data_IF_075615693016
#
_entry.id   IF_075615693016
#
_cell.length_a   1.000
_cell.length_b   1.000
_cell.length_c   1.000
_cell.angle_alpha   90.00
_cell.angle_beta   90.00
_cell.angle_gamma   90.00
#
_symmetry.space_group_name_H-M   'P 1'
#
loop_
_entity.id
_entity.type
_entity.pdbx_description
1 polymer ?
#
# COMPACT_ATOMS: atom_id res chain seq x y z
N UNK A 1 21.88 54.01 -6.22
CA UNK A 1 20.95 54.16 -4.82
C UNK A 1 20.70 52.94 -3.73
N UNK A 2 20.70 53.65 -2.80
CA UNK A 2 21.44 53.07 -1.07
C UNK A 2 20.47 52.11 -0.95
N UNK A 3 21.34 50.79 -0.50
CA UNK A 3 21.35 49.80 -0.10
C UNK A 3 19.97 49.36 1.49
N UNK A 4 19.24 48.88 1.67
CA UNK A 4 19.25 48.29 3.47
C UNK A 4 18.56 47.26 3.42
N UNK A 5 19.32 45.66 3.97
CA UNK A 5 19.41 44.61 4.60
C UNK A 5 18.65 44.31 6.57
N UNK A 6 18.24 43.81 6.70
CA UNK A 6 18.23 43.65 8.60
C UNK A 6 16.77 43.23 8.77
N UNK A 7 16.44 42.28 9.62
CA UNK A 7 17.65 41.28 10.24
C UNK A 7 16.49 40.22 11.16
N UNK A 8 16.64 39.25 11.46
CA UNK A 8 16.17 38.02 12.51
C UNK A 8 15.60 38.23 13.38
N UNK A 9 14.82 37.78 13.69
CA UNK A 9 14.92 36.61 14.81
C UNK A 9 13.44 36.12 15.67
N UNK A 10 13.02 34.87 15.53
CA UNK A 10 12.79 34.08 16.78
C UNK A 10 11.77 34.97 17.44
N UNK A 11 10.27 33.60 17.56
CA UNK A 11 9.67 33.48 18.61
C UNK A 11 8.54 32.85 18.78
N UNK A 12 8.94 31.58 19.96
CA UNK A 12 8.32 30.74 20.22
C UNK A 12 6.98 30.95 20.60
N UNK A 13 5.81 30.65 19.88
CA UNK A 13 4.31 30.60 20.47
C UNK A 13 3.65 29.81 21.88
N UNK A 14 4.33 29.77 22.90
CA UNK A 14 3.82 29.22 23.84
C UNK A 14 2.30 29.13 23.95
N UNK A 15 1.65 28.07 24.17
CA UNK A 15 0.00 27.72 24.33
C UNK A 15 0.15 28.03 25.72
N UNK A 16 -1.04 29.10 25.93
CA UNK A 16 -1.67 29.19 27.18
C UNK A 16 -2.98 29.71 26.71
N UNK A 17 -4.06 28.87 26.87
CA UNK A 17 -5.76 28.78 26.57
C UNK A 17 -6.10 30.58 27.39
N UNK A 18 -6.87 30.75 26.43
CA UNK A 18 -7.91 32.20 27.01
C UNK A 18 -9.30 31.76 26.48
N UNK A 19 -9.88 31.52 27.31
CA UNK A 19 -11.67 31.38 27.10
C UNK A 19 -12.11 32.30 25.84
N UNK A 20 -12.36 31.86 25.50
CA UNK A 20 -14.03 32.03 24.25
C UNK A 20 -14.68 33.36 25.37
N UNK A 21 -14.22 34.14 25.33
CA UNK A 21 -15.22 35.37 26.07
C UNK A 21 -16.17 36.21 24.72
N UNK A 22 -17.28 36.03 24.40
CA UNK A 22 -18.38 37.02 23.82
C UNK A 22 -18.48 38.31 24.30
N UNK A 23 -17.89 39.13 23.60
CA UNK A 23 -17.75 40.60 24.04
C UNK A 23 -19.01 41.17 23.12
N UNK A 24 -19.92 41.13 23.21
CA UNK A 24 -21.26 41.96 22.80
C UNK A 24 -21.02 43.01 22.79
N UNK A 25 -20.16 43.89 21.51
CA UNK A 25 -19.60 45.29 21.06
C UNK A 25 -21.51 45.72 20.60
N UNK A 26 -22.02 46.66 21.34
CA UNK A 26 -23.03 47.25 20.56
C UNK A 26 -22.27 48.96 19.87
N UNK A 27 -22.17 48.55 18.59
CA UNK A 27 -22.28 49.54 17.19
C UNK A 27 -22.55 49.42 16.32
N UNK A 28 -24.00 49.26 15.60
CA UNK A 28 -24.36 49.35 14.31
C UNK A 28 -23.86 48.00 13.28
N UNK A 29 -24.10 47.24 13.89
CA UNK A 29 -24.32 45.89 12.68
C UNK A 29 -24.86 45.57 11.32
N UNK A 30 -24.41 45.72 10.26
CA UNK A 30 -24.61 45.57 9.07
C UNK A 30 -25.47 44.36 9.22
N UNK A 31 -26.79 44.61 9.45
CA UNK A 31 -27.53 43.39 9.40
C UNK A 31 -27.94 42.65 8.23
N UNK A 32 -26.63 41.62 8.19
CA UNK A 32 -26.43 40.12 7.06
C UNK A 32 -25.14 39.74 6.85
N UNK A 33 -24.27 40.54 7.66
CA UNK A 33 -22.73 39.91 7.74
C UNK A 33 -22.60 38.89 8.60
N UNK A 34 -22.06 38.01 7.95
CA UNK A 34 -21.03 36.95 8.69
C UNK A 34 -19.52 36.65 8.10
N UNK A 35 -18.50 37.07 8.83
CA UNK A 35 -16.95 37.50 8.90
C UNK A 35 -16.56 36.19 9.16
N UNK A 36 -15.54 35.94 7.50
CA UNK A 36 -14.82 34.75 7.24
C UNK A 36 -13.08 35.00 7.27
N UNK A 37 -12.51 34.39 7.95
CA UNK A 37 -10.87 34.41 8.22
C UNK A 37 -10.02 34.46 6.57
N UNK A 38 -10.54 33.71 5.32
CA UNK A 38 -10.26 33.51 4.40
C UNK A 38 -11.02 33.53 3.36
N UNK A 39 -10.46 33.42 2.11
CA UNK A 39 -12.03 33.07 1.11
C UNK A 39 -11.98 32.22 0.83
N UNK A 40 -11.36 31.02 1.29
CA UNK A 40 -11.28 29.20 0.94
C UNK A 40 -12.98 29.50 1.94
N UNK A 41 -12.58 30.03 2.96
CA UNK A 41 -13.25 29.52 4.44
C UNK A 41 -15.12 30.10 3.73
N UNK A 42 -14.85 31.39 3.34
CA UNK A 42 -16.18 32.08 2.59
C UNK A 42 -16.90 31.33 1.68
N UNK A 43 -15.81 30.77 0.56
CA UNK A 43 -16.53 29.85 -0.19
C UNK A 43 -17.29 28.35 0.28
N UNK A 44 -16.55 27.85 1.19
CA UNK A 44 -16.74 26.44 1.79
C UNK A 44 -18.51 26.95 2.77
N UNK A 45 -18.22 28.31 3.47
CA UNK A 45 -19.53 28.56 3.85
C UNK A 45 -21.07 28.98 2.73
N UNK A 46 -20.40 29.79 1.68
CA UNK A 46 -21.21 30.28 0.58
C UNK A 46 -22.13 28.77 0.03
N UNK A 47 -21.45 27.67 -0.09
CA UNK A 47 -21.34 26.69 -0.66
C UNK A 47 -22.60 25.71 0.55
N UNK A 48 -22.16 25.86 1.91
CA UNK A 48 -23.04 25.57 3.01
C UNK A 48 -24.10 25.79 2.70
N UNK A 49 -24.42 27.25 2.62
CA UNK A 49 -25.76 28.24 3.01
C UNK A 49 -26.19 28.24 1.30
N UNK A 50 -26.16 27.66 0.10
CA UNK A 50 -26.56 27.28 -0.94
C UNK A 50 -27.12 26.29 -1.03
N UNK A 51 -26.89 25.28 -0.44
CA UNK A 51 -27.09 23.78 0.15
C UNK A 51 -28.70 23.71 0.64
N UNK A 52 -28.82 25.02 1.64
CA UNK A 52 -29.72 25.32 2.57
C UNK A 52 -30.93 26.11 1.98
N UNK A 53 -30.46 26.64 0.60
CA UNK A 53 -31.27 27.55 -0.18
C UNK A 53 -31.24 28.72 0.56
N UNK A 54 -30.15 29.56 0.88
CA UNK A 54 -30.02 30.37 1.44
C UNK A 54 -28.92 31.22 0.43
N UNK A 55 -29.72 32.21 -0.21
CA UNK A 55 -28.75 33.77 -1.40
C UNK A 55 -27.91 33.90 -0.49
N UNK A 56 -26.61 34.12 -0.94
CA UNK A 56 -25.52 34.37 -0.11
C UNK A 56 -24.46 35.48 -1.42
N UNK A 57 -23.97 36.27 -1.08
CA UNK A 57 -22.94 37.16 -1.81
C UNK A 57 -21.90 37.25 -0.79
N UNK A 58 -20.51 36.51 -1.74
CA UNK A 58 -18.96 37.06 -0.71
C UNK A 58 -18.85 38.46 -1.37
N UNK A 59 -18.16 39.23 -0.11
CA UNK A 59 -17.63 40.16 -0.18
C UNK A 59 -16.57 40.47 0.48
N UNK A 60 -15.33 41.04 0.05
CA UNK A 60 -14.04 41.99 0.80
C UNK A 60 -13.88 43.18 1.12
N UNK A 61 -14.59 42.81 2.47
CA UNK A 61 -14.79 44.22 3.57
C UNK A 61 -13.05 45.48 3.20
N UNK A 62 -13.52 46.67 3.22
CA UNK A 62 -12.35 47.76 3.10
C UNK A 62 -11.02 47.19 3.84
N UNK A 63 -11.33 46.37 4.75
CA UNK A 63 -10.34 45.75 5.97
C UNK A 63 -9.58 44.93 5.39
N UNK A 64 -10.03 44.03 4.06
CA UNK A 64 -9.25 43.02 3.28
C UNK A 64 -9.45 41.59 4.43
N UNK A 65 -10.55 41.65 4.73
CA UNK A 65 -11.74 40.66 5.02
C UNK A 65 -12.70 40.14 4.48
N UNK A 66 -12.97 38.67 4.45
CA UNK A 66 -13.43 37.86 3.60
C UNK A 66 -15.26 38.16 4.86
N UNK A 67 -16.60 38.19 3.67
CA UNK A 67 -17.52 38.67 4.35
C UNK A 67 -18.41 37.30 3.53
N UNK A 68 -19.32 36.84 3.77
CA UNK A 68 -21.02 36.91 4.07
C UNK A 68 -21.96 37.63 3.78
N UNK A 69 -22.64 37.87 2.72
CA UNK A 69 -23.55 39.14 2.83
C UNK A 69 -24.97 37.89 2.68
N UNK A 70 -25.55 37.70 3.59
CA UNK A 70 -27.07 37.01 3.48
C UNK A 70 -28.01 37.88 3.99
N UNK A 71 -29.28 38.12 3.42
CA UNK A 71 -30.17 38.65 3.95
C UNK A 71 -30.66 38.58 5.90
N UNK A 72 -30.93 39.69 5.77
CA UNK A 72 -31.14 40.08 7.58
C UNK A 72 -32.22 38.79 8.39
N UNK A 73 -33.03 38.51 7.05
CA UNK A 73 -34.04 37.42 7.63
C UNK A 73 -33.37 35.81 7.53
N UNK A 74 -32.69 35.89 7.20
CA UNK A 74 -32.13 34.65 6.98
C UNK A 74 -30.13 34.30 8.21
N UNK A 75 -29.88 35.18 8.64
CA UNK A 75 -28.69 35.60 9.22
C UNK A 75 -28.66 34.34 9.91
N UNK A 76 -29.70 34.03 11.12
CA UNK A 76 -30.38 32.99 11.96
C UNK A 76 -29.93 31.86 11.31
N UNK A 77 -30.43 31.72 10.33
CA UNK A 77 -30.69 30.11 9.71
C UNK A 77 -29.11 29.84 9.38
N UNK A 78 -28.57 30.81 8.47
CA UNK A 78 -27.29 30.80 7.95
C UNK A 78 -26.48 30.33 8.71
N UNK A 79 -25.98 31.18 10.59
CA UNK A 79 -25.48 30.93 11.01
C UNK A 79 -26.00 29.54 11.92
N UNK A 80 -27.00 28.65 12.03
CA UNK A 80 -26.86 27.73 12.74
C UNK A 80 -26.91 26.52 11.57
N UNK A 81 -26.78 27.01 10.03
CA UNK A 81 -26.12 26.19 9.08
C UNK A 81 -24.51 26.15 9.21
N UNK A 82 -24.17 26.99 9.23
CA UNK A 82 -22.65 26.70 9.09
C UNK A 82 -22.27 26.27 10.81
N UNK A 83 -22.93 26.79 12.19
CA UNK A 83 -22.36 26.16 12.64
C UNK A 83 -22.36 24.42 12.88
N UNK A 84 -23.59 24.28 12.37
CA UNK A 84 -23.77 22.40 12.26
C UNK A 84 -22.53 21.70 11.10
N UNK A 85 -22.13 22.82 10.43
CA UNK A 85 -21.27 22.06 9.46
C UNK A 85 -19.86 22.14 9.72
N UNK A 86 -19.66 23.00 10.91
CA UNK A 86 -18.46 23.19 11.88
C UNK A 86 -18.08 21.83 13.04
N UNK A 87 -19.99 21.63 13.62
CA UNK A 87 -19.57 20.63 14.09
C UNK A 87 -19.69 19.63 13.53
N UNK A 88 -20.03 19.18 12.39
CA UNK A 88 -19.65 17.94 11.67
C UNK A 88 -18.58 17.49 11.06
N UNK A 89 -17.73 18.91 10.81
CA UNK A 89 -16.45 18.86 10.35
C UNK A 89 -15.02 18.85 11.64
N UNK A 90 -15.31 19.01 12.79
CA UNK A 90 -14.88 18.87 13.97
C UNK A 90 -14.00 17.55 14.06
N UNK A 91 -13.06 17.13 13.45
CA UNK A 91 -12.06 16.64 13.31
C UNK A 91 -12.55 15.13 12.60
N UNK A 92 -12.98 14.89 11.51
CA UNK A 92 -12.88 13.70 10.80
C UNK A 92 -11.50 13.54 10.21
N UNK A 93 -10.52 12.89 11.24
CA UNK A 93 -9.36 12.63 10.56
C UNK A 93 -8.71 11.86 9.71
N UNK A 94 -10.05 10.91 9.79
CA UNK A 94 -9.86 9.72 8.63
C UNK A 94 -9.63 9.90 7.02
N UNK A 95 -9.66 11.16 6.55
CA UNK A 95 -9.47 11.60 5.38
C UNK A 95 -8.26 12.52 5.05
N UNK A 96 -7.04 11.34 5.32
CA UNK A 96 -6.04 11.62 4.68
C UNK A 96 -5.69 11.22 3.00
N UNK A 97 -5.75 12.43 2.49
CA UNK A 97 -5.55 12.28 0.96
C UNK A 97 -4.16 10.76 1.23
N UNK A 98 -4.24 9.70 0.67
CA UNK A 98 -3.26 8.97 0.40
C UNK A 98 -2.19 9.63 -0.75
N UNK A 99 -1.00 9.69 -0.57
CA UNK A 99 -0.36 10.23 -1.61
C UNK A 99 -0.27 9.23 -3.02
N UNK A 100 -1.03 8.15 -2.90
CA UNK A 100 -0.61 7.41 -4.14
C UNK A 100 -2.06 7.27 -4.22
N UNK A 101 -2.66 7.27 -5.24
CA UNK A 101 -4.59 7.27 -5.71
C UNK A 101 -4.27 6.14 -7.12
N UNK A 102 -4.19 5.10 -6.71
CA UNK A 102 -4.64 4.06 -8.07
C UNK A 102 -3.60 2.84 -8.02
N UNK A 103 -4.59 1.69 -8.57
CA UNK A 103 -4.04 0.87 -8.88
C UNK A 103 -3.34 1.02 -9.93
N UNK A 104 -1.90 1.09 -10.07
CA UNK A 104 -1.52 0.92 -11.86
C UNK A 104 -1.11 -0.48 -12.05
N UNK A 105 -2.51 -0.84 -13.40
CA UNK A 105 -2.32 -1.79 -13.75
C UNK A 105 -0.95 -2.33 -14.79
N UNK A 106 -0.23 -2.97 -14.21
CA UNK A 106 1.03 -2.87 -15.18
C UNK A 106 0.95 -4.25 -16.12
N UNK A 107 1.09 -4.68 -16.93
CA UNK A 107 0.97 -5.51 -17.98
C UNK A 107 2.34 -6.85 -16.75
N UNK A 108 2.98 -7.03 -16.09
CA UNK A 108 3.91 -7.69 -15.29
C UNK A 108 3.21 -7.94 -14.53
N UNK A 109 1.89 -8.03 -13.87
CA UNK A 109 0.71 -8.89 -13.19
C UNK A 109 0.61 -9.79 -14.20
N UNK A 110 -0.42 -8.88 -15.21
CA UNK A 110 -0.97 -10.13 -16.16
C UNK A 110 0.26 -11.22 -16.89
N UNK A 111 1.23 -10.88 -17.08
CA UNK A 111 2.32 -11.67 -17.14
C UNK A 111 2.67 -12.65 -16.59
N UNK A 112 2.88 -12.65 -14.85
CA UNK A 112 3.12 -13.79 -14.37
C UNK A 112 1.25 -14.66 -14.11
N UNK A 113 0.27 -13.95 -14.38
CA UNK A 113 -0.89 -14.96 -14.19
C UNK A 113 -0.53 -15.66 -15.35
N UNK A 114 -0.51 -14.89 -16.77
CA UNK A 114 -0.06 -15.75 -17.60
C UNK A 114 1.05 -16.88 -17.84
N UNK A 115 1.59 -16.95 -17.27
CA UNK A 115 2.79 -17.86 -17.19
C UNK A 115 2.78 -18.77 -15.98
N UNK A 116 2.26 -18.71 -15.01
CA UNK A 116 1.00 -19.53 -13.74
C UNK A 116 0.00 -20.49 -14.58
N UNK A 117 -0.57 -19.74 -15.79
CA UNK A 117 -1.58 -20.87 -16.22
C UNK A 117 -0.74 -21.76 -17.17
N UNK A 118 0.22 -20.88 -18.17
CA UNK A 118 0.91 -22.22 -19.01
C UNK A 118 1.78 -23.10 -17.90
N UNK A 119 2.28 -22.57 -16.94
CA UNK A 119 3.55 -23.67 -16.35
C UNK A 119 1.99 -24.79 -15.84
N UNK A 120 0.98 -24.98 -15.11
CA UNK A 120 0.02 -25.35 -14.78
C UNK A 120 -0.79 -26.20 -15.76
N UNK A 121 -0.96 -25.95 -17.46
CA UNK A 121 -1.45 -26.45 -18.43
C UNK A 121 -0.16 -27.48 -18.65
N UNK A 122 1.11 -26.70 -18.65
CA UNK A 122 1.95 -27.91 -19.17
C UNK A 122 2.38 -28.91 -18.44
N UNK A 123 2.41 -28.25 -16.78
CA UNK A 123 2.95 -29.50 -15.89
C UNK A 123 1.62 -30.36 -15.31
N UNK A 124 0.43 -30.06 -15.78
CA UNK A 124 -0.59 -31.14 -15.39
C UNK A 124 -1.50 -31.95 -17.25
N UNK A 125 -1.34 -31.38 -17.88
CA UNK A 125 -2.43 -32.13 -19.36
C UNK A 125 -1.29 -32.45 -20.32
N UNK A 126 0.21 -31.54 -20.56
CA UNK A 126 1.04 -31.48 -21.52
C UNK A 126 1.93 -32.64 -21.50
N UNK A 127 2.59 -32.62 -20.04
CA UNK A 127 3.87 -33.27 -19.36
C UNK A 127 3.55 -33.73 -17.88
N UNK A 128 2.46 -34.64 -17.40
CA UNK A 128 2.33 -34.78 -15.88
C UNK A 128 3.36 -34.88 -15.50
N UNK A 129 4.46 -35.89 -15.98
CA UNK A 129 6.30 -36.43 -15.70
C UNK A 129 7.12 -35.07 -14.75
N UNK A 130 6.39 -33.70 -15.22
CA UNK A 130 7.10 -32.73 -14.65
C UNK A 130 6.83 -31.96 -13.20
N UNK A 131 5.70 -32.15 -13.30
CA UNK A 131 5.08 -32.12 -11.35
C UNK A 131 6.11 -32.66 -10.37
N UNK A 132 6.02 -33.84 -10.97
CA UNK A 132 7.10 -34.96 -9.68
C UNK A 132 9.07 -34.19 -9.93
N UNK A 133 8.88 -33.52 -11.01
CA UNK A 133 10.63 -33.02 -10.94
C UNK A 133 10.71 -31.60 -10.56
N UNK A 134 9.31 -31.00 -10.70
CA UNK A 134 9.41 -29.80 -10.28
C UNK A 134 9.18 -29.33 -8.68
N UNK A 135 7.83 -30.22 -8.09
CA UNK A 135 7.72 -30.43 -6.69
C UNK A 135 8.81 -30.30 -6.16
N UNK A 136 8.87 -29.35 -4.57
CA UNK A 136 9.67 -29.34 -3.54
C UNK A 136 9.45 -30.87 -2.75
N UNK A 137 10.73 -30.95 -2.41
CA UNK A 137 10.46 -32.01 -1.58
C UNK A 137 12.57 -32.27 -0.62
N UNK A 138 11.74 -32.13 0.75
CA UNK A 138 12.70 -31.62 1.40
C UNK A 138 13.84 -33.05 1.49
N UNK A 139 13.66 -34.22 1.02
CA UNK A 139 14.47 -35.28 0.48
C UNK A 139 15.58 -35.22 -0.54
N UNK A 140 14.88 -34.52 -1.52
CA UNK A 140 15.63 -33.93 -3.23
C UNK A 140 16.43 -32.72 -2.88
N UNK A 141 16.05 -31.88 -2.45
CA UNK A 141 16.87 -30.99 -2.12
C UNK A 141 17.77 -31.34 -1.15
N UNK A 142 17.71 -31.48 0.07
CA UNK A 142 19.03 -32.47 0.85
C UNK A 142 20.16 -33.03 0.05
N UNK A 143 19.84 -33.61 -1.09
CA UNK A 143 20.01 -34.60 -1.79
C UNK A 143 20.78 -33.42 -3.17
N UNK A 144 20.39 -32.49 -3.23
CA UNK A 144 21.20 -31.56 -3.98
C UNK A 144 20.59 -30.56 -4.99
N UNK A 145 19.52 -31.37 -5.10
CA UNK A 145 18.33 -30.33 -6.31
C UNK A 145 17.43 -29.21 -5.36
N UNK A 146 18.86 -28.34 -5.19
CA UNK A 146 18.11 -27.29 -4.58
C UNK A 146 17.00 -26.48 -5.38
N UNK A 147 17.14 -25.87 -7.07
CA UNK A 147 16.19 -26.10 -8.35
C UNK A 147 14.46 -25.93 -7.67
N UNK A 148 14.42 -27.20 -7.30
CA UNK A 148 13.37 -27.78 -6.62
C UNK A 148 12.79 -26.47 -5.57
N UNK A 149 13.41 -26.07 -4.61
CA UNK A 149 12.88 -24.57 -4.06
C UNK A 149 12.26 -23.66 -5.25
N UNK A 150 12.70 -23.21 -6.25
CA UNK A 150 12.55 -22.53 -6.72
C UNK A 150 11.49 -22.57 -7.71
N UNK A 151 11.43 -24.10 -8.68
CA UNK A 151 10.18 -24.05 -9.41
C UNK A 151 9.04 -24.83 -8.90
N UNK A 152 9.06 -25.25 -7.80
CA UNK A 152 7.88 -25.60 -6.82
C UNK A 152 6.83 -24.25 -6.79
N UNK A 153 7.04 -22.75 -6.72
CA UNK A 153 7.01 -21.59 -6.20
C UNK A 153 5.83 -21.38 -7.45
N UNK A 154 6.12 -21.86 -8.74
CA UNK A 154 5.18 -21.94 -9.54
C UNK A 154 4.08 -23.09 -10.08
N UNK A 155 4.46 -24.06 -9.49
CA UNK A 155 3.60 -25.40 -9.64
C UNK A 155 2.29 -25.04 -8.71
N UNK A 156 0.39 -25.84 -9.62
CA UNK A 156 -0.29 -25.81 -8.94
C UNK A 156 -0.71 -27.34 -8.94
N UNK A 157 -1.24 -28.11 -7.91
CA UNK A 157 -1.97 -29.22 -7.95
C UNK A 157 -2.94 -29.30 -8.64
N UNK A 158 -4.14 -28.34 -8.65
CA UNK A 158 -5.31 -28.21 -8.97
C UNK A 158 -5.81 -26.91 -9.38
N UNK A 159 -6.90 -26.79 -9.87
CA UNK A 159 -7.37 -25.81 -10.74
C UNK A 159 -8.15 -24.59 -9.42
N UNK A 160 -8.69 -24.92 -8.61
CA UNK A 160 -9.04 -24.07 -7.63
C UNK A 160 -7.83 -23.18 -6.83
N UNK A 161 -6.85 -24.03 -6.16
CA UNK A 161 -5.47 -23.42 -5.64
C UNK A 161 -4.56 -22.18 -6.59
N UNK A 162 -4.53 -22.82 -8.22
CA UNK A 162 -4.31 -21.90 -9.30
C UNK A 162 -5.18 -20.37 -9.02
N UNK A 163 -6.66 -21.03 -9.14
CA UNK A 163 -7.36 -19.27 -9.51
C UNK A 163 -7.01 -18.60 -7.96
N UNK A 164 -7.12 -19.27 -7.03
CA UNK A 164 -6.94 -18.31 -5.64
C UNK A 164 -5.54 -17.20 -5.87
N UNK A 165 -4.44 -18.28 -6.40
CA UNK A 165 -3.43 -17.31 -6.09
C UNK A 165 -3.13 -16.36 -7.31
N UNK A 166 -3.77 -16.87 -8.33
CA UNK A 166 -3.87 -15.93 -9.39
C UNK A 166 -4.57 -14.68 -9.32
N UNK A 167 -5.88 -14.78 -8.42
CA UNK A 167 -7.07 -13.68 -8.28
C UNK A 167 -6.19 -12.98 -7.19
N UNK A 168 -5.91 -13.62 -5.93
CA UNK A 168 -4.99 -12.67 -4.63
C UNK A 168 -3.99 -12.29 -5.39
N UNK A 169 -2.91 -12.74 -6.07
CA UNK A 169 -1.41 -12.17 -6.34
C UNK A 169 -1.87 -11.04 -7.24
N UNK A 170 -3.30 -11.33 -8.43
CA UNK A 170 -2.90 -10.37 -9.14
C UNK A 170 -2.63 -8.80 -8.41
N UNK A 171 -3.97 -8.74 -7.32
CA UNK A 171 -4.56 -7.47 -7.05
C UNK A 171 -2.83 -7.13 -5.94
N UNK A 172 -2.19 -8.50 -5.27
CA UNK A 172 -1.13 -7.92 -4.33
C UNK A 172 -0.03 -7.49 -5.08
N UNK A 173 0.42 -8.01 -5.84
CA UNK A 173 1.15 -7.37 -7.30
C UNK A 173 1.29 -6.26 -7.76
N UNK A 174 0.06 -5.89 -7.96
CA UNK A 174 -0.21 -4.61 -8.52
C UNK A 174 0.37 -3.52 -7.51
N UNK A 175 -0.52 -3.73 -6.13
CA UNK A 175 -0.08 -3.44 -5.38
C UNK A 175 1.64 -2.95 -4.85
N UNK A 176 1.96 -4.11 -4.85
CA UNK A 176 3.55 -4.21 -4.81
C UNK A 176 4.73 -3.48 -5.56
N UNK A 177 3.89 -3.48 -7.10
CA UNK A 177 4.42 -3.17 -8.53
C UNK A 177 4.55 -1.40 -8.51
N UNK A 178 3.23 -1.02 -7.94
CA UNK A 178 2.78 0.26 -7.60
C UNK A 178 4.20 0.97 -6.94
N UNK A 179 4.45 0.08 -6.11
CA UNK A 179 5.32 0.87 -5.10
C UNK A 179 6.75 0.40 -4.79
N UNK A 180 6.85 -1.14 -5.58
CA UNK A 180 7.94 -0.91 -5.78
C UNK A 180 9.23 -1.32 -6.93
N UNK A 181 8.46 -1.19 -7.51
CA UNK A 181 8.56 -1.01 -9.44
C UNK A 181 8.22 -2.65 -9.53
N UNK A 182 7.63 -2.88 -10.94
CA UNK A 182 7.07 -3.57 -11.37
C UNK A 182 8.32 -5.31 -11.41
N UNK A 183 9.46 -5.33 -11.80
CA UNK A 183 10.70 -5.96 -11.42
C UNK A 183 10.56 -6.11 -10.49
N UNK A 184 11.52 -5.81 -9.83
CA UNK A 184 11.45 -5.63 -8.19
C UNK A 184 10.44 -6.12 -7.30
N UNK A 185 9.26 -6.33 -8.05
CA UNK A 185 8.19 -6.44 -6.69
C UNK A 185 8.04 -7.88 -7.24
N UNK A 186 8.14 -8.19 -8.38
CA UNK A 186 7.85 -9.92 -8.57
C UNK A 186 9.10 -10.49 -8.25
N UNK A 187 10.16 -10.06 -8.57
CA UNK A 187 11.60 -10.83 -8.12
C UNK A 187 11.57 -10.99 -6.74
N UNK A 188 11.53 -9.39 -5.85
CA UNK A 188 11.69 -9.95 -4.85
C UNK A 188 10.41 -10.78 -3.60
N UNK A 189 8.81 -10.89 -4.12
CA UNK A 189 7.97 -12.00 -4.08
C UNK A 189 8.63 -13.35 -4.50
N UNK A 190 9.16 -13.41 -5.55
CA UNK A 190 9.48 -15.17 -5.84
C UNK A 190 10.64 -15.51 -4.67
N UNK A 191 11.53 -14.48 -4.68
CA UNK A 191 12.81 -14.91 -3.87
C UNK A 191 12.08 -14.94 -2.23
N UNK A 192 11.41 -14.40 -1.68
CA UNK A 192 10.17 -14.50 -0.85
C UNK A 192 9.46 -15.75 -0.24
N UNK A 193 8.66 -16.47 -1.71
CA UNK A 193 8.61 -18.13 -1.62
C UNK A 193 9.29 -18.57 -1.76
N UNK A 194 10.58 -18.51 -2.12
CA UNK A 194 11.62 -19.68 -2.57
C UNK A 194 12.08 -19.75 -0.91
N UNK A 195 12.41 -18.48 0.00
CA UNK A 195 12.61 -18.63 1.72
C UNK A 195 11.35 -18.92 2.30
N UNK A 196 10.45 -19.00 1.80
CA UNK A 196 9.00 -20.05 2.55
C UNK A 196 9.39 -21.17 2.20
N UNK A 197 9.64 -21.69 1.01
CA UNK A 197 10.33 -23.24 1.23
C UNK A 197 11.29 -23.42 1.77
N UNK A 198 12.46 -22.76 1.84
CA UNK A 198 13.94 -22.48 2.78
C UNK A 198 13.22 -22.71 4.34
N UNK A 199 12.47 -22.18 4.92
CA UNK A 199 11.65 -22.19 6.07
C UNK A 199 10.94 -23.51 6.37
N UNK A 200 10.29 -23.87 5.60
CA UNK A 200 9.89 -25.60 5.40
C UNK A 200 10.76 -26.84 5.71
N UNK A 201 11.33 -26.29 5.02
CA UNK A 201 12.65 -27.58 4.74
C UNK A 201 13.42 -27.70 5.95
N UNK A 202 13.81 -26.06 7.14
CA UNK A 202 14.71 -26.19 8.23
C UNK A 202 13.68 -26.76 9.51
N UNK A 203 12.36 -25.93 9.09
CA UNK A 203 11.56 -26.16 10.54
C UNK A 203 10.76 -27.81 10.46
N UNK A 204 10.19 -28.21 9.23
CA UNK A 204 9.53 -29.67 9.29
C UNK A 204 10.89 -30.93 9.26
N UNK A 205 10.66 -31.64 10.50
CA UNK A 205 10.94 -32.40 10.32
C UNK A 205 11.41 -33.53 9.76
N UNK A 206 10.22 -34.20 9.05
CA UNK A 206 9.85 -35.06 8.49
C UNK A 206 9.56 -35.27 6.27
N UNK A 207 9.85 -35.99 6.08
CA UNK A 207 9.61 -35.45 4.55
C UNK A 207 8.50 -34.93 4.57
N UNK A 208 8.53 -33.69 3.48
CA UNK A 208 7.73 -32.62 3.44
C UNK A 208 8.26 -32.05 1.82
N UNK A 209 6.93 -32.34 1.17
CA UNK A 209 6.24 -31.80 -0.06
C UNK A 209 5.20 -30.59 -0.13
N UNK A 210 5.72 -30.23 -0.85
CA UNK A 210 5.33 -28.65 -1.40
C UNK A 210 5.49 -27.99 -2.63
N UNK A 211 4.08 -27.22 -3.30
CA UNK A 211 4.21 -26.83 -4.33
C UNK A 211 3.06 -25.57 -4.23
N UNK A 212 3.00 -24.69 -5.10
CA UNK A 212 2.35 -23.55 -5.15
C UNK A 212 3.11 -21.85 -4.85
N UNK A 213 2.34 -20.87 -5.30
CA UNK A 213 3.02 -19.44 -5.52
C UNK A 213 2.39 -18.64 -4.33
N UNK A 214 1.52 -19.39 -3.36
CA UNK A 214 0.99 -18.65 -2.45
C UNK A 214 2.12 -18.42 -1.43
N UNK A 215 3.64 -18.97 -1.04
CA UNK A 215 4.66 -18.34 -0.64
C UNK A 215 4.57 -16.79 -1.30
N UNK A 216 4.91 -16.71 -2.59
CA UNK A 216 5.33 -15.80 -2.89
C UNK A 216 4.51 -14.84 -3.04
N UNK A 217 3.18 -14.70 -2.97
CA UNK A 217 1.56 -14.16 -2.83
C UNK A 217 2.11 -13.68 -0.95
N UNK A 218 2.22 -14.75 -0.32
CA UNK A 218 2.55 -13.67 1.09
C UNK A 218 3.75 -12.93 1.08
N UNK A 219 4.30 -13.02 0.26
CA UNK A 219 5.79 -12.47 0.21
C UNK A 219 5.31 -11.16 -0.63
N UNK A 220 4.57 -11.06 -0.99
CA UNK A 220 4.37 -9.78 -1.76
C UNK A 220 3.46 -8.68 -0.88
N UNK A 221 2.56 -9.37 -0.01
CA UNK A 221 2.12 -8.76 1.22
C UNK A 221 3.12 -8.52 2.55
N UNK A 222 4.00 -9.15 2.63
CA UNK A 222 5.05 -8.77 3.34
C UNK A 222 5.68 -7.61 3.31
N UNK A 223 5.96 -7.68 1.88
CA UNK A 223 6.14 -6.33 0.69
C UNK A 223 5.87 -4.77 0.87
N UNK A 224 4.75 -4.82 0.69
CA UNK A 224 3.25 -4.36 1.09
C UNK A 224 3.28 -3.37 2.41
N UNK A 225 3.47 -4.43 3.13
CA UNK A 225 2.93 -4.09 4.90
C UNK A 225 4.38 -3.11 5.40
N UNK A 226 5.47 -3.49 4.72
CA UNK A 226 6.42 -2.45 5.17
C UNK A 226 6.44 -1.50 4.05
N UNK A 227 5.92 -0.91 3.21
CA UNK A 227 6.26 -0.05 2.61
C UNK A 227 6.10 1.80 3.33
N UNK A 228 5.05 1.40 4.49
CA UNK A 228 5.19 2.66 5.07
C UNK A 228 6.04 2.91 5.99
N UNK A 229 7.65 2.26 6.76
CA UNK A 229 8.40 2.13 7.49
C UNK A 229 8.93 3.64 7.40
N UNK A 230 9.40 3.87 6.60
CA UNK A 230 10.07 5.69 6.22
C UNK A 230 9.24 6.63 6.93
N UNK A 231 7.95 6.09 6.97
CA UNK A 231 6.76 7.15 8.06
C UNK A 231 7.25 6.66 9.70
N UNK A 232 7.72 5.83 10.12
CA UNK A 232 7.62 5.70 11.71
C UNK A 232 8.19 6.32 11.98
N UNK A 233 9.00 7.48 11.95
CA UNK A 233 10.39 7.96 12.69
C UNK A 233 9.34 9.53 13.07
N UNK A 234 8.42 9.46 11.61
CA UNK A 234 7.75 10.96 11.72
C UNK A 234 6.81 11.65 12.79
N UNK A 235 7.39 11.26 14.04
CA UNK A 235 6.64 11.43 15.07
C UNK A 235 5.29 10.33 15.56
N UNK A 236 4.62 10.97 16.32
CA UNK A 236 3.66 9.65 16.78
C UNK A 236 2.11 9.66 15.64
N UNK A 237 2.28 10.62 14.64
CA UNK A 237 1.34 10.40 13.71
C UNK A 237 1.87 9.31 12.45
N UNK A 238 3.29 9.36 12.25
CA UNK A 238 3.98 8.92 11.56
C UNK A 238 3.94 7.16 12.23
N UNK A 239 3.77 7.23 13.35
CA UNK A 239 4.12 5.44 14.63
C UNK A 239 2.79 5.20 13.90
N UNK A 240 1.83 5.67 14.25
CA UNK A 240 -0.07 5.24 13.99
C UNK A 240 -0.16 4.66 12.72
N UNK A 241 0.38 5.36 11.83
CA UNK A 241 0.25 4.94 10.21
C UNK A 241 1.07 3.91 9.83
N UNK A 242 2.12 3.80 10.22
CA UNK A 242 2.99 2.69 9.81
C UNK A 242 2.12 1.32 10.58
N UNK A 243 1.65 1.70 11.97
CA UNK A 243 1.42 0.55 12.79
C UNK A 243 0.03 0.02 12.16
N UNK A 244 -0.65 0.68 11.60
CA UNK A 244 -2.33 0.74 11.22
C UNK A 244 -2.10 -0.09 10.03
N UNK A 245 -0.87 0.46 9.11
CA UNK A 245 -0.86 -0.60 7.82
C UNK A 245 -0.16 -1.75 8.23
N UNK A 246 1.15 -2.23 9.07
CA UNK A 246 1.47 -3.23 9.70
C UNK A 246 0.34 -4.33 10.31
N UNK A 247 -0.51 -3.81 10.99
CA UNK A 247 -1.66 -4.60 11.57
C UNK A 247 -2.27 -4.74 10.39
N UNK A 248 -2.84 -4.10 9.31
CA UNK A 248 -3.89 -4.36 8.21
C UNK A 248 -2.68 -5.99 7.42
N UNK A 249 -1.98 -5.71 6.84
CA UNK A 249 -0.74 -6.39 6.82
C UNK A 249 -1.02 -7.85 7.49
N UNK A 250 -0.63 -7.65 8.74
CA UNK A 250 -0.93 -9.15 9.68
C UNK A 250 -2.11 -9.75 9.89
N UNK A 251 -3.26 -8.36 9.59
CA UNK A 251 -4.87 -9.34 9.39
C UNK A 251 -5.17 -10.23 8.11
N UNK A 252 -4.63 -9.79 7.06
CA UNK A 252 -5.07 -9.79 5.93
C UNK A 252 -4.09 -11.17 5.95
N UNK A 253 -2.70 -11.84 6.69
CA UNK A 253 -2.06 -12.58 5.87
C UNK A 253 -2.74 -13.71 7.30
N UNK A 254 -3.45 -13.52 8.12
CA UNK A 254 -4.13 -14.22 8.84
C UNK A 254 -5.86 -14.67 8.20
N UNK A 255 -6.15 -13.95 7.22
CA UNK A 255 -7.40 -14.26 6.52
C UNK A 255 -6.85 -14.96 5.64
N UNK A 256 -5.78 -14.96 4.49
CA UNK A 256 -5.17 -15.40 3.15
C UNK A 256 -4.14 -16.45 3.44
N UNK A 257 -3.50 -16.54 4.65
CA UNK A 257 -2.26 -17.24 4.82
C UNK A 257 -1.87 -18.67 5.78
N UNK A 258 -3.64 -18.44 6.71
CA UNK A 258 -3.89 -19.55 7.74
C UNK A 258 -4.77 -20.57 7.03
N UNK A 259 -4.92 -21.42 5.64
CA UNK A 259 -5.92 -21.85 5.45
C UNK A 259 -5.24 -23.74 5.94
N UNK A 260 -6.26 -24.66 6.41
CA UNK A 260 -5.99 -25.54 6.69
C UNK A 260 -5.99 -26.57 5.70
N UNK A 261 -5.88 -26.01 4.81
CA UNK A 261 -5.29 -26.99 3.13
C UNK A 261 -3.78 -26.39 2.67
N UNK A 262 -3.15 -25.29 3.11
CA UNK A 262 -1.86 -24.99 2.62
C UNK A 262 -1.20 -25.04 3.77
N UNK A 263 0.20 -25.16 3.13
CA UNK A 263 1.32 -25.07 4.08
C UNK A 263 1.68 -23.44 4.97
N UNK A 264 0.84 -23.37 6.12
CA UNK A 264 1.37 -22.58 7.01
C UNK A 264 2.69 -21.94 7.08
N UNK A 265 3.52 -23.01 7.31
CA UNK A 265 5.03 -22.81 7.35
C UNK A 265 5.93 -21.79 6.53
N UNK A 266 5.58 -22.03 5.20
CA UNK A 266 5.73 -21.77 3.80
C UNK A 266 4.75 -20.53 3.77
N UNK A 267 4.17 -20.35 4.19
CA UNK A 267 3.57 -18.52 3.71
C UNK A 267 4.28 -17.61 5.23
N UNK A 268 4.20 -18.58 6.33
CA UNK A 268 4.75 -17.47 7.31
C UNK A 268 6.17 -17.18 6.71
N UNK A 269 6.91 -18.01 6.44
CA UNK A 269 8.40 -17.57 5.09
C UNK A 269 8.49 -16.86 4.39
N UNK A 270 7.39 -17.12 3.97
CA UNK A 270 7.52 -16.28 2.19
C UNK A 270 6.76 -14.42 3.17
N UNK A 271 6.29 -14.27 3.86
CA UNK A 271 5.47 -12.91 4.53
C UNK A 271 6.68 -12.27 5.32
N UNK A 272 7.42 -13.31 6.51
CA UNK A 272 8.55 -12.89 6.73
C UNK A 272 9.46 -12.25 5.76
N UNK A 273 9.92 -12.65 5.20
CA UNK A 273 11.10 -12.70 4.06
C UNK A 273 10.52 -11.86 3.15
N UNK A 274 9.69 -11.52 2.77
CA UNK A 274 8.76 -10.16 1.96
C UNK A 274 8.96 -9.21 2.80
N UNK A 275 8.32 -9.22 3.97
CA UNK A 275 8.59 -8.18 5.18
C UNK A 275 10.48 -7.65 5.19
N UNK A 276 10.92 -8.48 5.52
CA UNK A 276 12.25 -8.15 5.53
C UNK A 276 12.56 -7.98 4.06
N UNK A 277 12.38 -8.00 3.24
CA UNK A 277 13.18 -7.61 1.84
C UNK A 277 12.36 -6.06 1.75
N UNK A 278 11.38 -6.07 1.79
CA UNK A 278 10.39 -4.69 1.80
C UNK A 278 10.88 -3.60 2.86
N UNK A 279 11.13 -3.87 3.62
CA UNK A 279 11.68 -3.05 4.65
C UNK A 279 13.28 -2.43 4.27
N UNK A 280 14.57 -3.46 3.27
CA UNK A 280 15.39 -3.21 3.00
C UNK A 280 15.43 -2.23 1.36
N UNK A 281 14.13 -2.60 0.83
CA UNK A 281 13.82 -1.81 -0.17
C UNK A 281 13.20 -0.24 0.18
N UNK A 282 12.44 -0.07 0.86
CA UNK A 282 12.28 1.22 1.56
C UNK A 282 13.31 2.35 1.59
N UNK A 283 14.50 1.75 1.75
CA UNK A 283 15.84 2.46 2.34
C UNK A 283 16.02 2.78 0.64
N UNK A 284 16.04 2.30 -0.24
CA UNK A 284 16.28 2.66 -1.65
C UNK A 284 15.42 4.32 -2.05
N UNK A 285 15.41 5.29 -2.19
CA UNK A 285 15.05 5.87 -2.91
C UNK A 285 13.81 5.66 -4.27
N UNK A 286 12.51 5.99 -4.19
CA UNK A 286 11.67 5.97 -5.17
C UNK A 286 11.84 5.66 -6.61
N UNK A 287 12.82 7.15 -6.91
CA UNK A 287 13.31 7.02 -7.73
C UNK A 287 14.36 6.37 -8.55
N UNK A 288 15.03 5.14 -7.81
CA UNK A 288 16.02 4.09 -7.75
C UNK A 288 15.00 3.05 -7.99
N UNK A 289 14.09 2.62 -7.18
CA UNK A 289 13.05 1.26 -7.18
C UNK A 289 12.23 1.58 -8.65
N UNK A 290 11.91 2.93 -9.31
CA UNK A 290 11.15 2.70 -10.20
C UNK A 290 12.12 3.16 -11.64
N UNK A 291 13.15 3.11 -11.30
CA UNK A 291 14.44 3.14 -12.35
C UNK A 291 14.00 1.83 -13.51
N UNK A 292 14.29 2.39 -15.15
CA UNK A 292 13.88 1.32 -15.57
C UNK A 292 15.10 0.39 -15.85
N UNK A 293 16.62 0.47 -15.54
CA UNK A 293 17.88 0.31 -15.15
C UNK A 293 17.49 -0.93 -13.94
N UNK A 294 17.09 -0.82 -12.97
CA UNK A 294 16.50 -1.70 -12.07
C UNK A 294 15.52 -2.46 -12.70
N UNK A 295 14.60 -1.98 -12.83
CA UNK A 295 13.35 -2.80 -13.36
C UNK A 295 13.89 -4.40 -14.51
N UNK A 296 14.27 -3.42 -15.46
CA UNK A 296 15.28 -4.42 -16.71
C UNK A 296 15.94 -5.27 -16.27
N UNK A 297 16.84 -5.23 -15.09
CA UNK A 297 17.83 -5.83 -14.41
C UNK A 297 17.29 -6.96 -13.37
N UNK A 298 15.90 -6.14 -13.08
CA UNK A 298 15.22 -7.76 -11.88
C UNK A 298 14.27 -8.36 -12.56
N UNK A 299 13.76 -7.80 -13.78
CA UNK A 299 12.92 -8.51 -14.65
C UNK A 299 14.33 -9.71 -15.25
N UNK A 300 15.50 -9.37 -16.31
CA UNK A 300 16.29 -10.27 -16.35
C UNK A 300 16.32 -11.27 -15.15
N UNK A 301 16.77 -10.95 -14.24
CA UNK A 301 17.56 -12.27 -13.16
C UNK A 301 16.25 -12.90 -12.80
N UNK A 302 15.06 -12.90 -12.77
CA UNK A 302 13.78 -13.22 -12.70
C UNK A 302 13.48 -14.37 -13.20
N UNK A 303 13.38 -13.67 -14.60
CA UNK A 303 13.69 -14.81 -16.05
C UNK A 303 14.63 -15.54 -16.51
N UNK A 304 15.90 -15.36 -15.45
CA UNK A 304 17.02 -16.65 -15.76
C UNK A 304 17.03 -17.26 -14.98
N UNK A 305 16.68 -17.01 -13.44
CA UNK A 305 16.35 -18.52 -12.47
C UNK A 305 14.94 -19.42 -12.67
N UNK A 306 13.91 -18.34 -12.94
CA UNK A 306 13.15 -19.07 -13.74
C UNK A 306 13.59 -20.45 -14.98
N UNK A 307 14.07 -20.25 -15.86
CA UNK A 307 13.99 -21.00 -16.74
C UNK A 307 15.49 -22.00 -16.35
N UNK A 308 16.67 -21.47 -15.83
CA UNK A 308 17.67 -21.82 -15.37
C UNK A 308 16.71 -22.83 -13.95
N UNK A 309 16.44 -22.88 -13.00
CA UNK A 309 15.62 -23.48 -12.56
C UNK A 309 14.66 -24.67 -12.91
N UNK A 310 14.01 -24.37 -13.77
CA UNK A 310 13.21 -25.20 -14.72
C UNK A 310 14.36 -26.48 -15.92
N UNK A 311 14.90 -25.77 -16.53
CA UNK A 311 15.91 -26.47 -17.27
C UNK A 311 17.06 -27.49 -16.47
N UNK A 312 17.01 -27.63 -15.28
CA UNK A 312 17.88 -27.75 -13.90
C UNK A 312 16.46 -29.12 -13.48
N UNK A 313 15.39 -28.43 -13.71
CA UNK A 313 14.67 -29.90 -13.10
C UNK A 313 14.48 -31.35 -14.40
N UNK A 314 14.26 -30.72 -15.59
CA UNK A 314 14.13 -31.05 -16.70
C UNK A 314 15.24 -32.47 -16.59
N UNK A 315 16.55 -31.37 -16.76
CA UNK A 315 17.70 -32.57 -16.48
C UNK A 315 17.90 -33.84 -15.61
N UNK A 316 17.48 -33.61 -14.21
CA UNK A 316 17.01 -34.49 -13.75
C UNK A 316 16.17 -35.48 -13.72
N UNK A 317 15.13 -34.78 -14.42
CA UNK A 317 14.22 -35.76 -14.80
C UNK A 317 14.48 -36.85 -15.73
N UNK A 318 15.19 -36.81 -16.57
CA UNK A 318 16.12 -37.42 -18.10
C UNK A 318 17.21 -38.23 -17.17
N UNK A 319 17.78 -38.48 -15.74
CA UNK A 319 19.00 -39.16 -15.59
C UNK A 319 18.14 -40.45 -14.92
#
# INVERSE_FOLDING_TARGET
MRCSFGSEATGQSTRRGEGYRMEYGESGVESGVISAHSERQAMDWSLVLASQDIPTAIERSAENRWALIVDPEDRDRALAAIHQFRLENRGWVWRQQLPWSGLTFHWGGLFWCLLLVAIYRISVIDFPGLQSAWVFSSKEVRAGEWWRLFTAVLLHGDLAHLFFNVTTGFVLFGLAMARFGPGCALLASYLAGVAGYLAGLEIYKGPYHGLGASGMVMGALGLITMQTLPRYRRGRAGFHYFGRGALAGILLFVLLGTSSKSDVVAHVGGFVAGGVIGGLLVLLPTRVLQSNALDRGSWCLFVTLVVLTGWMAILSAMR
#
